data_IF_040537406916
#
_entry.id   IF_040537406916
#
_cell.length_a   1.000
_cell.length_b   1.000
_cell.length_c   1.000
_cell.angle_alpha   90.00
_cell.angle_beta   90.00
_cell.angle_gamma   90.00
#
_symmetry.space_group_name_H-M   'P 1'
#
loop_
_entity.id
_entity.type
_entity.pdbx_description
1 polymer ?
#
# COMPACT_ATOMS: atom_id res chain seq x y z
N UNK A 1 18.86 -15.25 -18.20
CA UNK A 1 19.06 -16.24 -19.09
C UNK A 1 19.24 -15.46 -20.44
N UNK A 2 20.14 -14.91 -21.44
CA UNK A 2 20.74 -14.16 -22.78
C UNK A 2 19.95 -15.21 -23.50
N UNK A 3 18.98 -14.62 -24.25
CA UNK A 3 18.57 -15.34 -25.50
C UNK A 3 18.63 -14.76 -26.76
N UNK A 4 19.70 -14.75 -27.18
CA UNK A 4 20.44 -14.14 -28.38
C UNK A 4 19.70 -14.17 -29.78
N UNK A 5 18.71 -15.16 -29.39
CA UNK A 5 17.86 -15.44 -30.98
C UNK A 5 16.75 -14.65 -31.43
N UNK A 6 16.71 -13.71 -30.07
CA UNK A 6 15.59 -12.61 -30.10
C UNK A 6 16.24 -10.99 -29.95
N UNK A 7 15.61 -10.19 -30.56
CA UNK A 7 16.21 -8.74 -30.68
C UNK A 7 14.87 -8.14 -29.89
N UNK A 8 14.96 -7.88 -28.79
CA UNK A 8 13.78 -6.79 -27.77
C UNK A 8 13.87 -5.37 -27.61
N UNK A 9 13.00 -4.38 -27.96
CA UNK A 9 12.98 -3.29 -27.75
C UNK A 9 11.76 -2.51 -27.28
N UNK A 10 12.12 -1.97 -25.97
CA UNK A 10 11.56 -1.82 -25.56
C UNK A 10 10.94 0.07 -25.48
N UNK A 11 9.80 0.63 -25.88
CA UNK A 11 9.43 2.01 -25.80
C UNK A 11 8.50 2.47 -24.97
N UNK A 12 9.31 3.46 -24.41
CA UNK A 12 8.71 4.24 -23.54
C UNK A 12 8.95 5.53 -23.61
N UNK A 13 7.16 6.54 -23.09
CA UNK A 13 7.04 7.48 -23.77
C UNK A 13 7.67 8.71 -22.98
N UNK A 14 7.57 8.29 -21.58
CA UNK A 14 8.10 9.36 -20.62
C UNK A 14 9.39 9.10 -20.44
N UNK A 15 9.69 10.03 -19.44
CA UNK A 15 10.92 10.65 -19.33
C UNK A 15 12.09 9.31 -18.46
N UNK A 16 11.12 8.43 -18.04
CA UNK A 16 11.52 7.24 -17.10
C UNK A 16 10.95 6.25 -17.12
N UNK A 17 11.57 4.98 -17.08
CA UNK A 17 10.23 4.08 -17.19
C UNK A 17 9.79 3.65 -15.56
N UNK A 18 9.13 3.08 -15.34
CA UNK A 18 7.95 2.61 -14.01
C UNK A 18 6.51 2.72 -13.92
N UNK A 19 5.97 3.64 -15.07
CA UNK A 19 4.37 4.23 -14.89
C UNK A 19 4.51 4.88 -13.42
N UNK A 20 3.15 4.33 -13.15
CA UNK A 20 2.63 4.75 -11.54
C UNK A 20 3.70 4.81 -10.58
N UNK A 21 4.67 3.83 -10.64
CA UNK A 21 5.50 3.87 -9.76
C UNK A 21 6.52 4.63 -9.48
N UNK A 22 6.11 5.50 -8.88
CA UNK A 22 7.89 6.48 -8.27
C UNK A 22 7.49 7.03 -6.99
N UNK A 23 8.78 6.55 -5.99
CA UNK A 23 9.25 7.19 -5.22
C UNK A 23 10.42 8.35 -5.55
N UNK A 24 9.61 9.50 -4.83
CA UNK A 24 10.53 10.99 -4.67
C UNK A 24 10.87 10.98 -3.46
N UNK A 25 11.72 12.35 -3.11
CA UNK A 25 12.41 12.71 -2.10
C UNK A 25 11.14 13.85 -1.54
N UNK A 26 10.94 13.97 -0.05
CA UNK A 26 9.87 14.72 0.27
C UNK A 26 11.14 15.72 1.13
N UNK A 27 11.27 17.15 0.96
CA UNK A 27 12.38 17.98 1.79
C UNK A 27 11.85 18.53 2.59
N UNK A 28 12.01 17.50 4.35
CA UNK A 28 11.66 18.17 5.13
C UNK A 28 13.17 18.74 6.05
N UNK A 29 12.73 19.93 6.72
CA UNK A 29 13.35 20.77 7.39
C UNK A 29 14.26 20.02 8.67
N UNK A 30 13.38 18.50 9.15
CA UNK A 30 13.81 17.75 10.62
C UNK A 30 14.45 16.44 9.94
N UNK A 31 13.66 15.61 8.93
CA UNK A 31 14.10 14.19 8.70
C UNK A 31 15.19 14.15 7.39
N UNK A 32 15.51 15.29 6.90
CA UNK A 32 16.52 15.24 5.78
C UNK A 32 15.65 14.65 4.74
N UNK A 33 15.85 13.61 3.56
CA UNK A 33 15.46 13.60 2.39
C UNK A 33 14.92 12.10 2.63
N UNK A 34 13.52 12.49 3.36
CA UNK A 34 12.55 11.20 3.31
C UNK A 34 12.19 10.52 1.98
N UNK A 35 12.63 9.54 1.57
CA UNK A 35 12.00 8.40 0.59
C UNK A 35 10.33 8.63 0.49
N UNK A 36 9.20 9.01 0.00
CA UNK A 36 7.73 8.88 -0.21
C UNK A 36 7.37 8.38 -1.63
N UNK A 37 6.88 7.19 -1.75
CA UNK A 37 5.87 6.93 -2.47
C UNK A 37 4.24 7.36 -3.45
N UNK A 38 4.88 8.45 -4.24
CA UNK A 38 3.76 9.03 -5.01
C UNK A 38 2.63 8.96 -5.62
N UNK A 39 2.40 6.97 -5.11
CA UNK A 39 2.02 5.88 -6.15
C UNK A 39 1.18 4.79 -5.45
N UNK A 40 1.84 3.59 -5.76
CA UNK A 40 1.89 2.60 -5.74
C UNK A 40 2.80 2.26 -4.02
N UNK A 41 2.37 2.01 -2.86
CA UNK A 41 3.45 1.62 -1.68
C UNK A 41 3.81 0.66 -1.20
N UNK A 42 2.43 -0.07 -1.36
CA UNK A 42 2.88 -1.78 -1.18
C UNK A 42 2.07 -2.67 -2.01
N UNK A 43 2.42 -3.89 -2.31
CA UNK A 43 1.51 -4.80 -2.66
C UNK A 43 1.13 -6.24 -1.90
N UNK A 44 0.46 -6.69 -2.39
CA UNK A 44 -0.20 -8.38 -1.06
C UNK A 44 0.58 -9.41 -1.54
N UNK A 45 1.52 -9.92 -0.83
CA UNK A 45 1.96 -11.03 -0.75
C UNK A 45 1.61 -12.38 -1.08
N UNK A 46 -0.14 -12.17 -0.30
CA UNK A 46 -0.43 -13.77 -1.08
C UNK A 46 -1.03 -13.18 -2.36
N UNK A 47 -0.82 -12.99 -3.58
CA UNK A 47 -0.31 -12.30 -4.93
C UNK A 47 1.28 -12.78 -5.34
N UNK A 48 1.44 -13.93 -5.42
CA UNK A 48 2.95 -14.28 -5.45
C UNK A 48 3.70 -13.66 -5.77
N UNK A 49 3.12 -13.02 -7.53
CA UNK A 49 3.73 -12.88 -8.94
C UNK A 49 4.93 -11.56 -8.30
N UNK A 50 5.01 -10.52 -7.63
CA UNK A 50 5.31 -10.09 -7.09
C UNK A 50 6.71 -9.97 -6.65
N UNK A 51 6.47 -11.21 -5.45
CA UNK A 51 7.33 -11.15 -4.13
C UNK A 51 8.14 -12.10 -5.07
N UNK A 52 7.54 -13.35 -6.13
CA UNK A 52 8.49 -13.84 -6.81
C UNK A 52 9.57 -12.95 -7.51
N UNK A 53 9.13 -11.92 -8.13
CA UNK A 53 9.92 -10.88 -8.83
C UNK A 53 11.04 -10.33 -8.11
N UNK A 54 10.56 -9.86 -7.17
CA UNK A 54 11.54 -9.44 -6.64
C UNK A 54 12.74 -10.40 -5.72
N UNK A 55 12.34 -11.81 -5.37
CA UNK A 55 13.48 -12.85 -5.23
C UNK A 55 14.19 -12.99 -6.85
N UNK A 56 13.53 -12.63 -7.96
CA UNK A 56 14.69 -13.15 -8.83
C UNK A 56 15.42 -12.14 -9.18
N UNK A 57 15.09 -10.68 -8.62
CA UNK A 57 15.76 -9.71 -8.59
C UNK A 57 17.00 -9.47 -8.00
N UNK A 58 17.07 -10.35 -6.91
CA UNK A 58 17.74 -10.64 -5.50
C UNK A 58 17.07 -9.03 -4.66
N UNK A 59 16.28 -9.01 -4.64
CA UNK A 59 15.75 -8.00 -3.78
C UNK A 59 14.24 -8.37 -2.76
N UNK A 60 14.90 -9.26 -2.62
CA UNK A 60 14.06 -10.26 -1.00
C UNK A 60 14.19 -9.45 0.33
N UNK A 61 15.69 -9.36 0.72
CA UNK A 61 16.04 -8.63 1.65
C UNK A 61 15.73 -7.36 2.17
N UNK A 62 14.74 -6.56 0.83
CA UNK A 62 14.57 -5.39 1.10
C UNK A 62 13.46 -5.07 1.54
N UNK A 63 12.78 -6.35 1.41
CA UNK A 63 10.63 -6.58 1.81
C UNK A 63 10.72 -6.53 3.00
N UNK A 64 9.70 -5.49 3.34
CA UNK A 64 9.29 -5.02 4.71
C UNK A 64 7.68 -5.06 5.13
N UNK A 65 7.22 -5.95 5.82
CA UNK A 65 5.88 -5.81 6.33
C UNK A 65 5.36 -4.29 6.76
N UNK A 66 4.09 -3.85 6.62
CA UNK A 66 3.64 -2.43 7.10
C UNK A 66 3.48 -2.87 8.36
N UNK A 67 3.70 -1.13 9.44
CA UNK A 67 3.94 -1.81 10.51
C UNK A 67 2.44 -1.03 10.87
N UNK A 68 1.41 -0.59 10.31
CA UNK A 68 0.29 -0.43 10.61
C UNK A 68 -0.45 -0.75 11.32
N UNK A 69 -1.18 -0.33 12.74
CA UNK A 69 -1.99 -1.44 13.85
C UNK A 69 -3.38 -1.35 13.94
N UNK A 70 -3.99 0.14 13.16
CA UNK A 70 -5.40 0.01 13.56
C UNK A 70 -6.23 1.49 11.94
N UNK A 71 -7.15 1.06 12.04
CA UNK A 71 -7.61 1.78 11.04
C UNK A 71 -9.06 2.64 11.06
N UNK A 72 -9.01 3.84 10.69
CA UNK A 72 -10.55 4.72 11.34
C UNK A 72 -11.27 5.16 10.51
N UNK A 73 -12.70 5.32 10.35
CA UNK A 73 -13.50 5.97 9.61
C UNK A 73 -13.49 7.56 9.68
N UNK A 74 -13.14 8.59 8.51
CA UNK A 74 -14.24 9.90 9.12
C UNK A 74 -15.23 9.89 8.22
N UNK A 75 -16.22 10.04 10.10
CA UNK A 75 -17.85 9.79 9.50
C UNK A 75 -18.29 10.96 10.60
N UNK A 76 -19.19 12.24 10.30
CA UNK A 76 -19.82 13.32 10.71
C UNK A 76 -18.54 14.16 11.67
N UNK A 77 -17.36 14.43 10.66
CA UNK A 77 -16.25 15.52 11.13
C UNK A 77 -15.88 15.05 12.29
N UNK A 78 -15.32 13.72 12.60
CA UNK A 78 -14.62 12.91 13.92
C UNK A 78 -13.99 11.79 13.54
N UNK A 79 -13.10 11.17 13.57
CA UNK A 79 -12.09 9.85 13.44
C UNK A 79 -13.46 8.95 14.43
N UNK A 80 -13.83 7.98 13.50
CA UNK A 80 -14.34 6.81 14.42
C UNK A 80 -13.43 5.25 14.02
N UNK A 81 -12.82 4.84 14.85
CA UNK A 81 -12.30 3.46 15.08
C UNK A 81 -13.11 2.49 14.19
N UNK A 82 -12.48 1.52 13.68
CA UNK A 82 -13.08 0.62 12.99
C UNK A 82 -13.41 -0.83 14.40
N UNK A 83 -14.93 -1.12 14.44
CA UNK A 83 -15.02 -2.35 15.25
C UNK A 83 -14.17 -3.48 15.57
N UNK A 84 -13.59 -3.63 16.51
CA UNK A 84 -12.65 -5.03 17.16
C UNK A 84 -13.35 -5.84 17.72
N UNK A 85 -12.85 -7.13 17.74
CA UNK A 85 -12.32 -7.67 16.52
C UNK A 85 -12.95 -7.77 14.70
N UNK A 86 -12.50 -7.35 14.09
CA UNK A 86 -12.99 -7.38 12.71
C UNK A 86 -12.57 -8.51 11.56
N UNK A 87 -13.32 -8.97 10.56
CA UNK A 87 -12.08 -9.24 9.20
C UNK A 87 -12.43 -8.92 8.09
N UNK A 88 -11.51 -7.85 7.64
CA UNK A 88 -12.11 -7.37 6.05
C UNK A 88 -12.77 -6.08 6.71
N UNK A 89 -13.16 -5.68 7.71
CA UNK A 89 -14.21 -4.76 8.26
C UNK A 89 -15.42 -4.90 8.89
N UNK A 90 -15.62 -6.10 8.44
CA UNK A 90 -16.53 -7.17 8.91
C UNK A 90 -16.73 -7.72 10.53
N UNK A 91 -17.14 -6.79 11.21
CA UNK A 91 -17.63 -7.45 12.71
C UNK A 91 -17.79 -8.45 13.13
N UNK A 92 -16.75 -9.47 14.05
CA UNK A 92 -17.09 -10.55 14.58
C UNK A 92 -17.81 -10.89 15.50
N UNK A 93 -18.36 -9.32 16.19
CA UNK A 93 -19.16 -9.10 16.93
C UNK A 93 -20.57 -8.21 16.66
N UNK A 94 -21.39 -9.04 16.51
CA UNK A 94 -22.68 -7.71 16.38
C UNK A 94 -22.90 -6.96 17.01
N UNK A 95 -22.48 -7.34 18.50
CA UNK A 95 -23.38 -6.33 19.23
C UNK A 95 -22.40 -4.99 18.67
N UNK A 96 -21.52 -4.79 18.38
CA UNK A 96 -20.53 -3.50 18.17
C UNK A 96 -20.71 -2.93 16.90
N UNK A 97 -21.77 -2.98 16.21
CA UNK A 97 -22.11 -2.33 15.14
C UNK A 97 -23.31 -0.84 15.26
N UNK A 98 -23.85 -0.97 16.41
CA UNK A 98 -24.67 0.14 16.76
C UNK A 98 -24.26 1.31 16.91
N UNK A 99 -22.96 1.45 17.59
CA UNK A 99 -22.32 2.44 18.07
C UNK A 99 -21.25 3.23 16.75
N UNK A 100 -20.70 2.53 15.45
CA UNK A 100 -20.17 3.37 15.05
C UNK A 100 -20.82 4.05 13.83
N UNK A 101 -22.51 3.79 13.46
CA UNK A 101 -23.53 3.83 12.93
C UNK A 101 -24.50 4.53 13.76
N UNK A 102 -24.92 5.09 14.73
CA UNK A 102 -25.63 6.04 15.70
C UNK A 102 -25.93 7.14 14.97
N UNK A 103 -26.45 7.42 14.08
CA UNK A 103 -26.94 8.90 13.59
C UNK A 103 -28.03 9.86 14.78
N UNK A 104 -26.88 11.07 15.16
CA UNK A 104 -27.89 12.08 15.79
C UNK A 104 -28.73 12.67 15.50
N UNK A 105 -29.18 12.32 13.71
CA UNK A 105 -30.39 12.90 13.23
C UNK A 105 -31.59 12.15 13.28
N UNK A 106 -32.54 11.66 14.05
CA UNK A 106 -33.88 12.29 14.30
C UNK A 106 -34.35 12.98 15.47
#
# INVERSE_FOLDING_TARGET
MDNPEFDVTVLEASPRAGGYLQTGLLEDPVLDELPIDAGADAFLVRVPWAQDLCHELDLADELVSPSARQASLWLDGTLRPLPTPNVLGIPLDPARWPMVYSNPRT
#
